data_IF_588101175251
#
_entry.id   IF_588101175251
#
_cell.length_a   1.000
_cell.length_b   1.000
_cell.length_c   1.000
_cell.angle_alpha   90.00
_cell.angle_beta   90.00
_cell.angle_gamma   90.00
#
_symmetry.space_group_name_H-M   'P 1'
#
loop_
_entity.id
_entity.type
_entity.pdbx_description
1 polymer ?
#
# COMPACT_ATOMS: atom_id res chain seq x y z
N UNK A 1 -33.50 -24.90 -8.60
CA UNK A 1 -32.47 -24.74 -9.53
C UNK A 1 -31.68 -22.99 -9.61
N UNK A 2 -30.64 -22.84 -9.03
CA UNK A 2 -29.95 -21.70 -9.89
C UNK A 2 -30.78 -20.12 -8.98
N UNK A 3 -29.66 -19.77 -7.94
CA UNK A 3 -29.10 -18.51 -8.10
C UNK A 3 -28.45 -18.35 -7.41
N UNK A 4 -27.21 -18.60 -7.51
CA UNK A 4 -25.13 -18.61 -6.89
C UNK A 4 -25.60 -17.19 -6.83
N UNK A 5 -25.54 -16.58 -5.39
CA UNK A 5 -24.94 -15.58 -5.76
C UNK A 5 -23.32 -15.64 -5.50
N UNK A 6 -22.74 -15.08 -6.71
CA UNK A 6 -20.95 -14.63 -6.08
C UNK A 6 -20.94 -13.84 -5.00
N UNK A 7 -20.83 -14.77 -3.81
CA UNK A 7 -19.44 -13.70 -3.21
C UNK A 7 -18.92 -13.12 -3.71
N UNK A 8 -18.81 -11.46 -3.26
CA UNK A 8 -17.64 -10.68 -3.55
C UNK A 8 -16.90 -11.08 -2.40
N UNK A 9 -15.25 -11.26 -2.74
CA UNK A 9 -15.05 -11.88 -1.34
C UNK A 9 -14.38 -10.36 -1.18
N UNK A 10 -14.38 -10.06 0.15
CA UNK A 10 -14.28 -8.67 0.75
C UNK A 10 -12.59 -8.65 0.86
N UNK A 11 -12.28 -8.26 -0.09
CA UNK A 11 -10.55 -7.78 0.54
C UNK A 11 -10.50 -7.26 1.89
N UNK A 12 -10.01 -8.40 2.38
CA UNK A 12 -8.95 -7.47 3.84
C UNK A 12 -8.96 -5.87 3.85
N UNK A 13 -9.63 -5.32 4.79
CA UNK A 13 -8.83 -3.52 4.49
C UNK A 13 -7.28 -3.75 4.93
N UNK A 14 -7.04 -4.34 5.90
CA UNK A 14 -5.31 -4.37 5.97
C UNK A 14 -4.63 -5.22 4.64
N UNK A 15 -2.91 -4.97 4.89
CA UNK A 15 -1.76 -5.21 3.97
C UNK A 15 -2.01 -6.62 4.26
N UNK A 16 -1.88 -7.30 5.99
CA UNK A 16 -2.05 -8.75 6.71
C UNK A 16 -3.21 -9.06 6.89
N UNK A 17 -3.39 -10.34 6.64
CA UNK A 17 -5.02 -11.06 7.31
C UNK A 17 -4.83 -11.17 7.94
N UNK A 18 -3.84 -11.10 9.09
CA UNK A 18 -3.87 -11.27 10.57
C UNK A 18 -2.93 -9.73 10.92
N UNK A 19 -2.90 -9.44 12.32
CA UNK A 19 -2.34 -8.92 13.14
C UNK A 19 -0.64 -9.33 13.28
N UNK A 20 0.39 -8.85 13.07
CA UNK A 20 1.46 -10.05 12.73
C UNK A 20 2.23 -9.08 13.95
N UNK A 21 3.67 -9.50 14.54
CA UNK A 21 4.52 -9.37 15.69
C UNK A 21 5.22 -8.10 15.04
N UNK A 22 5.34 -7.34 15.20
CA UNK A 22 6.24 -6.08 15.01
C UNK A 22 7.20 -5.10 16.21
N UNK A 23 8.36 -4.72 15.67
CA UNK A 23 8.74 -3.76 16.38
C UNK A 23 9.19 -2.54 15.56
N UNK A 24 8.44 -1.37 16.75
CA UNK A 24 8.66 0.11 16.39
C UNK A 24 10.22 0.38 16.74
N UNK A 25 10.94 1.10 16.33
CA UNK A 25 12.08 1.67 16.50
C UNK A 25 11.79 3.28 16.13
N UNK A 26 11.60 3.76 17.89
CA UNK A 26 11.33 5.17 17.52
C UNK A 26 12.81 6.12 17.29
N UNK A 27 12.64 7.41 16.82
CA UNK A 27 13.95 7.62 17.11
C UNK A 27 14.94 8.27 17.99
N UNK A 28 14.34 8.38 19.16
CA UNK A 28 14.88 8.29 20.38
C UNK A 28 15.85 7.31 20.56
N UNK A 29 15.58 6.38 19.68
CA UNK A 29 16.39 5.36 19.92
C UNK A 29 15.30 3.79 20.77
N UNK A 30 14.29 4.66 21.22
CA UNK A 30 13.27 3.60 21.73
C UNK A 30 12.97 2.09 21.27
N UNK A 31 12.40 1.50 21.37
CA UNK A 31 12.36 0.45 20.78
C UNK A 31 10.70 -0.22 21.50
N UNK A 32 9.81 -0.66 20.58
CA UNK A 32 8.34 -0.79 21.34
C UNK A 32 8.01 -2.33 20.68
N UNK A 33 7.37 -3.10 21.26
CA UNK A 33 6.73 -4.37 20.59
C UNK A 33 5.41 -4.80 20.80
N UNK A 34 4.98 -4.99 19.63
CA UNK A 34 3.46 -5.14 19.73
C UNK A 34 2.70 -6.04 18.38
N UNK A 35 1.51 -6.30 18.59
CA UNK A 35 0.41 -6.71 17.56
C UNK A 35 0.16 -5.75 16.87
N UNK A 36 0.79 -5.78 15.28
CA UNK A 36 0.56 -4.41 14.59
C UNK A 36 -0.09 -4.82 12.90
N UNK A 37 -0.59 -3.95 12.30
CA UNK A 37 -0.79 -4.12 10.80
C UNK A 37 -0.97 -2.57 10.32
N UNK A 38 -0.95 -2.86 8.94
CA UNK A 38 -1.18 -1.70 7.92
C UNK A 38 -3.12 -1.40 7.17
N UNK A 39 -3.52 -0.66 7.74
CA UNK A 39 -5.13 -0.48 6.76
C UNK A 39 -4.67 0.52 5.94
N UNK A 40 -5.10 -0.15 4.96
CA UNK A 40 -4.99 -0.09 3.68
C UNK A 40 -5.80 1.40 3.36
N UNK A 41 -7.44 1.37 3.26
CA UNK A 41 -7.44 2.36 3.58
C UNK A 41 -7.70 3.86 4.16
N UNK A 42 -7.20 3.88 5.24
CA UNK A 42 -6.69 4.68 5.90
C UNK A 42 -5.15 4.87 5.50
N UNK A 43 -4.48 4.23 5.32
CA UNK A 43 -2.92 4.17 4.82
C UNK A 43 -1.50 4.77 6.58
N UNK A 44 -2.56 3.73 7.39
CA UNK A 44 -2.31 4.07 9.01
C UNK A 44 -1.59 2.70 9.58
N UNK A 45 -1.27 2.70 9.94
CA UNK A 45 -0.14 1.20 10.99
C UNK A 45 -1.08 1.32 12.24
N UNK A 46 -1.82 0.17 12.59
CA UNK A 46 -2.67 0.05 13.89
C UNK A 46 -2.09 -0.96 14.60
N UNK A 47 -2.08 -0.90 15.59
CA UNK A 47 -1.82 -1.70 16.77
C UNK A 47 -2.67 -2.52 18.13
N UNK A 48 -2.33 -3.40 18.40
CA UNK A 48 -3.70 -3.97 19.22
C UNK A 48 -3.22 -3.46 20.76
N UNK A 49 -3.70 -2.66 21.30
CA UNK A 49 -3.45 -2.13 22.86
C UNK A 49 -3.84 -3.34 23.72
N UNK A 50 -2.97 -4.26 23.90
CA UNK A 50 -3.13 -5.50 25.19
C UNK A 50 -3.38 -4.79 26.58
N UNK A 51 -3.54 -3.04 27.16
CA UNK A 51 -3.75 -2.69 28.34
C UNK A 51 -5.37 -2.51 28.41
N UNK A 52 -5.86 -1.99 27.16
CA UNK A 52 -7.51 -1.73 27.00
C UNK A 52 -7.89 -2.86 25.95
N UNK A 53 -8.07 -4.20 26.49
CA UNK A 53 -9.08 -4.81 26.22
C UNK A 53 -8.47 -5.41 24.77
N UNK A 54 -7.52 -5.10 24.36
CA UNK A 54 -7.36 -5.91 23.17
C UNK A 54 -7.77 -5.14 21.88
N UNK A 55 -7.82 -3.97 21.85
CA UNK A 55 -8.66 -3.01 20.60
C UNK A 55 -7.28 -2.28 20.07
N UNK A 56 -7.93 -2.56 18.63
CA UNK A 56 -7.07 -1.78 17.65
C UNK A 56 -7.29 -0.54 17.58
N UNK A 57 -5.49 0.11 17.44
CA UNK A 57 -5.76 1.68 18.03
C UNK A 57 -4.85 2.09 16.64
N UNK A 58 -4.86 3.65 16.39
CA UNK A 58 -4.33 4.12 15.14
C UNK A 58 -2.88 4.42 16.43
N UNK A 59 -1.97 4.12 15.47
CA UNK A 59 -0.07 4.96 15.17
C UNK A 59 -0.21 6.61 14.82
N UNK A 60 -0.78 6.92 16.01
CA UNK A 60 -0.74 8.84 15.83
C UNK A 60 0.49 9.11 15.31
N UNK A 61 1.15 8.84 16.40
CA UNK A 61 2.60 9.63 16.29
C UNK A 61 3.90 8.94 15.41
N UNK A 62 3.67 9.45 14.36
CA UNK A 62 4.03 8.43 12.66
C UNK A 62 5.71 9.27 12.96
N UNK A 63 5.48 10.90 13.04
CA UNK A 63 6.92 11.32 12.89
C UNK A 63 7.79 11.16 13.91
N UNK A 64 7.56 10.52 15.41
CA UNK A 64 8.10 10.08 16.02
C UNK A 64 8.95 8.29 16.07
N UNK A 65 8.57 8.10 14.75
CA UNK A 65 9.15 6.47 14.89
C UNK A 65 9.83 6.46 13.56
N UNK A 66 11.22 6.18 13.69
CA UNK A 66 11.88 5.64 12.69
C UNK A 66 11.67 4.91 11.85
N UNK A 67 11.06 3.45 12.36
CA UNK A 67 10.90 2.69 11.00
C UNK A 67 10.25 1.62 11.86
N UNK A 68 9.76 0.65 11.04
CA UNK A 68 8.38 -0.23 11.87
C UNK A 68 8.95 -1.62 11.00
N UNK A 69 9.29 -2.65 12.10
CA UNK A 69 9.48 -4.02 11.66
C UNK A 69 8.54 -5.22 11.15
N UNK A 70 8.27 -5.66 10.34
CA UNK A 70 7.32 -7.02 10.11
C UNK A 70 8.05 -7.90 9.74
N UNK A 71 8.77 -9.00 10.60
CA UNK A 71 9.77 -10.09 10.70
C UNK A 71 10.74 -9.07 9.42
N UNK A 72 11.31 -9.44 8.35
CA UNK A 72 11.98 -9.07 7.75
C UNK A 72 11.54 -7.99 6.81
N UNK A 73 10.16 -7.87 6.65
CA UNK A 73 9.51 -6.28 6.16
C UNK A 73 9.75 -4.97 6.59
N UNK A 74 10.36 -4.03 6.13
CA UNK A 74 10.73 -2.85 7.32
C UNK A 74 10.16 -1.83 6.53
N UNK A 75 9.49 -0.91 7.38
CA UNK A 75 8.85 0.42 7.05
C UNK A 75 9.04 1.51 7.15
N UNK A 76 8.84 2.61 6.20
CA UNK A 76 9.39 4.06 6.91
C UNK A 76 7.65 4.19 7.27
N UNK A 77 7.34 4.81 8.61
CA UNK A 77 6.18 5.41 8.47
C UNK A 77 6.16 6.86 7.90
N UNK A 78 5.72 7.32 6.81
CA UNK A 78 5.65 8.86 6.73
C UNK A 78 4.39 9.52 6.73
N UNK A 79 4.01 10.89 6.80
CA UNK A 79 2.56 11.17 7.05
C UNK A 79 1.30 10.73 6.12
N UNK A 80 2.09 10.55 4.42
CA UNK A 80 1.51 10.23 3.86
C UNK A 80 0.46 9.06 3.45
N UNK A 81 2.08 7.94 4.51
CA UNK A 81 1.30 6.62 4.48
C UNK A 81 2.42 5.87 4.51
N UNK A 82 2.26 4.24 4.63
CA UNK A 82 3.84 3.25 5.37
C UNK A 82 4.29 3.27 3.92
N UNK A 83 5.76 3.19 3.98
CA UNK A 83 6.11 3.10 2.60
C UNK A 83 7.02 1.85 3.10
N UNK A 84 7.31 0.73 2.43
CA UNK A 84 7.98 -0.20 2.55
C UNK A 84 9.18 -0.31 1.50
N UNK A 85 10.79 -0.85 2.44
CA UNK A 85 11.84 -0.77 1.61
C UNK A 85 12.10 -2.18 1.31
N UNK A 86 12.31 -2.44 0.06
CA UNK A 86 12.40 -3.52 -0.87
C UNK A 86 14.00 -4.17 -0.87
N UNK A 87 14.28 -2.99 -1.64
CA UNK A 87 16.09 -3.04 -1.56
C UNK A 87 16.65 -1.77 -1.49
N UNK A 88 18.01 -1.74 -0.62
CA UNK A 88 18.61 -0.28 -0.58
C UNK A 88 19.75 -0.31 -1.72
N UNK A 89 20.19 -1.79 -2.30
CA UNK A 89 20.54 -1.19 -3.63
C UNK A 89 20.44 -2.45 -4.64
N UNK A 90 19.80 -2.01 -5.55
CA UNK A 90 18.95 -0.56 -6.08
C UNK A 90 18.20 -0.44 -4.96
N UNK A 91 17.65 1.34 -4.47
CA UNK A 91 17.32 2.06 -3.55
C UNK A 91 15.43 1.86 -4.28
N UNK A 92 15.03 0.65 -4.16
CA UNK A 92 13.36 0.52 -4.29
C UNK A 92 12.65 -0.18 -3.17
N UNK A 93 11.70 0.95 -3.19
CA UNK A 93 9.99 1.24 -2.44
C UNK A 93 9.13 0.94 -2.81
N UNK A 94 7.94 0.72 -1.65
CA UNK A 94 6.56 0.48 -2.47
C UNK A 94 5.50 1.28 -1.20
N UNK A 95 4.81 1.36 -1.48
CA UNK A 95 3.43 2.06 -1.30
C UNK A 95 2.59 1.43 -1.45
N UNK A 96 2.00 0.60 -0.41
CA UNK A 96 0.67 -0.31 -0.68
C UNK A 96 -0.71 0.30 -0.92
N UNK A 97 -1.52 0.35 -1.83
CA UNK A 97 -2.75 1.17 -1.97
C UNK A 97 -4.06 0.35 -1.82
N UNK A 98 -5.48 0.89 -2.34
CA UNK A 98 -6.54 0.49 -2.44
C UNK A 98 -7.22 1.42 -3.01
N UNK A 99 -7.90 1.17 -4.23
CA UNK A 99 -8.99 1.93 -4.54
C UNK A 99 -10.26 2.52 -3.65
N UNK A 100 -10.84 3.06 -3.29
CA UNK A 100 -11.61 3.44 -2.22
C UNK A 100 -13.09 3.63 -3.04
N UNK A 101 -14.32 3.35 -2.93
CA UNK A 101 -15.68 3.46 -3.76
C UNK A 101 -16.63 4.19 -2.35
N UNK A 102 -17.56 5.05 -2.67
CA UNK A 102 -18.39 5.23 -1.65
C UNK A 102 -19.78 4.41 -2.42
N UNK A 103 -19.88 3.51 -1.37
CA UNK A 103 -21.26 2.59 -1.45
C UNK A 103 -22.21 3.85 -1.84
N UNK A 104 -22.96 3.08 -2.71
CA UNK A 104 -24.18 4.00 -3.49
C UNK A 104 -25.09 4.66 -2.28
N UNK A 105 -26.09 5.32 -2.03
CA UNK A 105 -26.75 5.52 -0.90
C UNK A 105 -28.17 4.76 -1.10
N UNK A 106 -28.09 3.61 -0.55
CA UNK A 106 -29.81 3.19 -0.85
C UNK A 106 -30.75 4.47 -0.43
N UNK A 107 -31.48 4.76 -1.98
CA UNK A 107 -32.30 6.11 -2.24
C UNK A 107 -33.69 5.00 -1.89
N UNK A 108 -34.44 4.98 -1.70
CA UNK A 108 -35.83 4.54 -1.88
C UNK A 108 -36.29 5.23 -3.40
N UNK A 109 -37.02 3.80 -3.20
CA UNK A 109 -38.20 4.15 -4.11
C UNK A 109 -37.39 5.22 -5.74
N UNK A 110 -36.66 4.84 -6.52
CA UNK A 110 -37.35 5.29 -7.74
C UNK A 110 -36.00 5.97 -8.68
N UNK A 111 -34.95 5.28 -8.75
CA UNK A 111 -33.49 5.99 -9.74
C UNK A 111 -32.15 5.92 -8.94
N UNK A 112 -31.51 5.24 -9.48
CA UNK A 112 -30.44 4.96 -9.79
C UNK A 112 -29.33 5.51 -10.42
N UNK A 113 -28.68 6.59 -10.35
CA UNK A 113 -27.70 7.48 -10.88
C UNK A 113 -25.98 6.63 -10.75
N UNK A 114 -26.12 5.71 -11.51
CA UNK A 114 -24.52 5.34 -11.72
C UNK A 114 -23.96 6.35 -12.34
N UNK A 115 -23.13 7.53 -11.34
CA UNK A 115 -22.31 8.59 -12.01
C UNK A 115 -21.39 8.19 -10.79
N UNK A 116 -20.81 6.82 -10.00
CA UNK A 116 -19.63 7.04 -9.07
C UNK A 116 -18.56 8.08 -9.36
N UNK A 117 -18.50 8.61 -8.92
CA UNK A 117 -17.03 9.36 -8.52
C UNK A 117 -16.21 8.58 -7.75
N UNK A 118 -15.29 8.13 -8.57
CA UNK A 118 -14.19 7.67 -7.84
C UNK A 118 -13.41 8.25 -7.30
N UNK A 119 -13.41 8.77 -5.89
CA UNK A 119 -12.34 9.60 -5.43
C UNK A 119 -11.24 8.96 -5.05
N UNK A 120 -9.66 9.43 -5.50
CA UNK A 120 -8.71 8.95 -4.85
C UNK A 120 -8.02 9.99 -3.90
N UNK A 121 -8.82 9.40 -3.12
CA UNK A 121 -8.42 10.43 -1.75
C UNK A 121 -6.90 10.98 -1.64
N UNK A 122 -6.87 12.33 -1.45
CA UNK A 122 -4.97 12.50 -1.08
C UNK A 122 -4.86 13.07 0.60
N UNK A 123 -4.30 13.02 1.20
CA UNK A 123 -4.08 13.14 2.45
C UNK A 123 -4.74 13.89 3.39
N UNK A 124 -5.30 14.97 3.18
CA UNK A 124 -5.76 15.74 3.85
C UNK A 124 -7.22 16.10 4.12
N UNK A 125 -8.02 14.58 4.79
CA UNK A 125 -9.32 14.11 5.49
C UNK A 125 -8.50 14.28 7.30
N UNK A 126 -8.51 15.76 7.89
CA UNK A 126 -8.85 15.33 9.37
C UNK A 126 -10.85 14.72 9.73
N UNK A 127 -10.28 13.47 9.86
CA UNK A 127 -12.30 13.21 10.33
C UNK A 127 -12.82 12.11 9.71
N UNK A 128 -11.40 10.82 10.19
CA UNK A 128 -11.99 9.35 9.79
C UNK A 128 -12.35 9.30 11.82
N UNK A 129 -13.58 9.22 11.77
CA UNK A 129 -14.19 8.80 13.26
C UNK A 129 -13.96 7.20 13.33
N UNK A 130 -13.24 6.98 14.46
CA UNK A 130 -13.37 5.12 14.12
C UNK A 130 -15.08 4.39 14.35
N UNK A 131 -16.11 4.96 14.57
CA UNK A 131 -17.23 4.45 15.47
C UNK A 131 -18.55 4.80 14.17
N UNK A 132 -17.78 5.79 12.82
CA UNK A 132 -18.84 5.94 11.63
C UNK A 132 -18.43 4.67 10.88
N UNK A 133 -19.35 3.85 10.70
CA UNK A 133 -19.05 3.31 9.37
C UNK A 133 -19.62 4.11 7.80
N UNK A 134 -18.66 4.52 7.69
CA UNK A 134 -18.28 4.48 6.53
C UNK A 134 -18.15 3.44 5.75
N UNK A 135 -19.19 3.32 4.85
CA UNK A 135 -19.88 2.07 3.85
C UNK A 135 -18.41 2.65 2.80
N UNK A 136 -17.29 2.21 3.17
CA UNK A 136 -16.46 2.33 1.92
C UNK A 136 -16.28 0.54 1.55
N UNK A 137 -16.53 0.54 0.28
CA UNK A 137 -15.76 -0.32 -0.71
C UNK A 137 -14.62 -0.60 -1.12
N UNK A 138 -14.11 -1.11 -0.15
CA UNK A 138 -12.49 -1.70 -0.88
C UNK A 138 -12.37 -2.00 -1.97
N UNK A 139 -11.83 -1.24 -2.88
CA UNK A 139 -12.14 -1.45 -4.45
C UNK A 139 -10.10 -2.86 -4.88
N UNK A 140 -9.84 -2.44 -5.80
CA UNK A 140 -8.41 -2.84 -5.98
C UNK A 140 -7.73 -2.43 -5.73
N UNK A 141 -6.72 -3.21 -5.23
CA UNK A 141 -5.59 -3.22 -4.74
C UNK A 141 -4.28 -2.55 -6.09
N UNK A 142 -3.33 -1.50 -5.61
CA UNK A 142 -2.64 -1.12 -6.17
C UNK A 142 -1.28 -0.74 -6.04
N UNK A 143 -0.14 -0.65 -6.47
CA UNK A 143 1.06 -0.44 -5.93
C UNK A 143 1.72 1.00 -6.43
N UNK A 144 2.03 1.93 -5.75
CA UNK A 144 2.79 3.24 -6.00
C UNK A 144 4.92 2.95 -5.44
N UNK A 145 5.32 3.00 -6.27
CA UNK A 145 6.69 2.70 -6.34
C UNK A 145 7.85 3.74 -6.08
N UNK A 146 8.90 3.77 -5.56
CA UNK A 146 10.12 4.66 -5.78
C UNK A 146 11.21 4.14 -5.99
N UNK A 147 12.10 4.78 -7.24
CA UNK A 147 13.20 4.21 -7.70
C UNK A 147 14.27 5.34 -7.91
N UNK A 148 15.39 4.86 -7.34
CA UNK A 148 16.52 5.84 -7.09
C UNK A 148 17.16 6.43 -8.49
N UNK A 149 17.53 6.95 -9.05
CA UNK A 149 18.04 7.90 -10.59
C UNK A 149 18.99 8.43 -10.72
N UNK A 150 20.46 8.63 -10.24
CA UNK A 150 21.23 9.79 -10.74
C UNK A 150 21.29 10.36 -9.37
N UNK A 151 21.25 9.60 -7.40
CA UNK A 151 20.71 10.75 -6.57
C UNK A 151 19.55 11.12 -6.57
N UNK A 152 18.83 10.86 -7.65
CA UNK A 152 16.94 11.25 -7.37
C UNK A 152 16.11 10.22 -7.10
N UNK A 153 15.36 10.66 -6.10
CA UNK A 153 14.15 9.64 -5.57
C UNK A 153 13.26 9.91 -7.08
N UNK A 154 12.80 8.94 -7.77
CA UNK A 154 11.67 9.08 -8.71
C UNK A 154 10.43 8.31 -8.22
N UNK A 155 9.80 8.68 -8.61
CA UNK A 155 8.08 8.11 -8.28
C UNK A 155 7.73 7.32 -9.50
N UNK A 156 6.86 5.93 -9.33
CA UNK A 156 6.63 5.08 -10.29
C UNK A 156 5.20 4.52 -9.88
N UNK A 157 4.03 5.25 -11.26
CA UNK A 157 2.57 4.69 -11.10
C UNK A 157 2.17 3.58 -11.65
N UNK A 158 2.92 3.20 -12.90
CA UNK A 158 2.59 2.24 -13.49
C UNK A 158 4.00 1.58 -14.42
N UNK A 159 3.80 0.64 -15.11
CA UNK A 159 4.60 0.30 -16.09
C UNK A 159 5.42 1.58 -17.14
N UNK A 160 4.77 1.81 -17.43
CA UNK A 160 5.16 2.75 -18.41
C UNK A 160 6.07 4.27 -17.90
N UNK A 161 6.02 4.49 -16.79
CA UNK A 161 6.63 5.55 -15.97
C UNK A 161 8.36 4.68 -15.77
N UNK A 162 7.60 3.24 -15.17
CA UNK A 162 9.34 2.49 -15.07
C UNK A 162 10.29 2.33 -16.17
N UNK A 163 9.22 2.20 -17.98
CA UNK A 163 10.03 1.67 -18.59
C UNK A 163 11.19 3.06 -19.44
N UNK A 164 10.14 4.73 -18.66
CA UNK A 164 10.47 5.68 -19.67
C UNK A 164 11.39 6.07 -18.09
N UNK A 165 11.47 5.95 -16.78
CA UNK A 165 12.81 6.13 -16.45
C UNK A 165 13.93 4.65 -17.19
N UNK A 166 13.59 4.34 -17.56
CA UNK A 166 14.78 3.15 -18.34
C UNK A 166 15.00 3.07 -19.64
N UNK A 167 14.61 4.12 -20.29
CA UNK A 167 14.21 4.30 -21.91
C UNK A 167 15.71 3.93 -22.41
N UNK A 168 16.86 4.18 -22.16
CA UNK A 168 18.02 3.48 -22.63
C UNK A 168 18.14 1.75 -22.52
N UNK A 169 17.41 1.30 -22.49
CA UNK A 169 17.08 -0.40 -21.70
C UNK A 169 15.69 -0.92 -22.60
N UNK A 170 14.94 -0.03 -22.84
CA UNK A 170 13.92 -0.02 -22.63
C UNK A 170 13.51 -1.49 -23.94
N UNK A 171 14.09 -2.46 -24.77
CA UNK A 171 13.30 -3.29 -25.46
C UNK A 171 13.43 -4.36 -24.83
N UNK A 172 14.85 -4.36 -23.90
CA UNK A 172 14.96 -5.75 -22.99
C UNK A 172 14.46 -5.71 -21.86
N UNK A 173 13.87 -4.58 -21.23
CA UNK A 173 12.68 -4.27 -20.36
C UNK A 173 11.61 -5.26 -20.51
N UNK A 174 11.10 -4.38 -21.95
CA UNK A 174 10.19 -4.81 -22.53
C UNK A 174 9.83 -6.36 -22.77
N UNK A 175 11.19 -7.32 -23.05
CA UNK A 175 11.07 -8.71 -23.44
C UNK A 175 11.10 -9.16 -22.45
N UNK A 176 12.00 -8.68 -21.18
CA UNK A 176 11.74 -9.26 -19.76
C UNK A 176 10.56 -9.31 -19.05
N UNK A 177 9.93 -8.24 -18.97
CA UNK A 177 8.78 -7.85 -18.47
C UNK A 177 7.41 -9.06 -19.26
N UNK A 178 7.41 -9.20 -20.58
CA UNK A 178 6.95 -10.31 -21.51
C UNK A 178 7.21 -11.68 -20.63
N UNK A 179 8.42 -12.11 -20.57
CA UNK A 179 8.95 -13.37 -20.21
C UNK A 179 8.72 -13.99 -18.96
N UNK A 180 8.69 -13.06 -18.58
CA UNK A 180 8.50 -13.50 -17.13
C UNK A 180 6.53 -12.68 -16.59
N UNK A 181 5.70 -12.45 -17.67
CA UNK A 181 4.81 -12.08 -17.05
C UNK A 181 4.96 -10.83 -15.91
N UNK A 182 5.42 -9.81 -15.80
CA UNK A 182 5.66 -8.86 -14.67
C UNK A 182 4.51 -7.93 -14.54
N UNK A 183 3.63 -8.45 -13.22
CA UNK A 183 2.49 -7.81 -12.70
C UNK A 183 3.09 -6.37 -12.27
N UNK A 184 2.55 -5.19 -12.65
CA UNK A 184 2.87 -3.89 -11.80
C UNK A 184 2.95 -4.13 -10.27
N UNK A 185 1.47 -4.62 -9.83
CA UNK A 185 1.49 -4.55 -8.64
C UNK A 185 1.66 -5.88 -7.96
N UNK A 186 2.43 -6.31 -7.96
CA UNK A 186 3.27 -7.31 -7.76
C UNK A 186 4.86 -6.78 -7.23
N UNK A 187 5.05 -6.61 -6.10
CA UNK A 187 5.96 -5.94 -5.46
C UNK A 187 7.32 -6.57 -5.31
N UNK A 188 7.03 -8.19 -5.55
CA UNK A 188 8.28 -8.75 -5.64
C UNK A 188 8.85 -8.86 -7.31
N UNK A 189 7.86 -9.07 -7.74
CA UNK A 189 8.07 -9.20 -9.14
C UNK A 189 8.76 -8.12 -9.99
N UNK A 190 8.35 -6.62 -9.52
CA UNK A 190 8.78 -5.31 -9.75
C UNK A 190 9.83 -5.13 -8.98
N UNK A 191 10.59 -5.99 -8.12
CA UNK A 191 11.68 -6.00 -7.21
C UNK A 191 12.51 -6.39 -8.46
N UNK A 192 12.71 -7.70 -8.57
CA UNK A 192 12.99 -8.64 -9.66
C UNK A 192 13.24 -8.13 -11.15
N UNK A 193 12.98 -7.16 -11.65
CA UNK A 193 12.92 -6.16 -12.54
C UNK A 193 13.75 -4.66 -12.48
N UNK A 194 13.34 -4.26 -11.35
CA UNK A 194 13.91 -3.40 -10.68
C UNK A 194 15.85 -3.57 -10.91
N UNK A 195 15.91 -4.84 -10.22
CA UNK A 195 17.56 -5.23 -9.91
C UNK A 195 17.89 -5.43 -11.69
N UNK A 196 16.81 -6.39 -12.37
CA UNK A 196 17.69 -6.42 -13.99
C UNK A 196 17.83 -5.50 -14.65
N UNK A 197 17.09 -4.48 -14.67
CA UNK A 197 17.33 -2.80 -14.94
C UNK A 197 18.38 -2.04 -14.57
N UNK A 198 19.01 -1.81 -13.51
CA UNK A 198 20.06 -1.51 -12.49
C UNK A 198 21.29 -2.77 -13.32
N UNK A 199 21.09 -3.72 -13.11
CA UNK A 199 22.28 -4.60 -13.87
C UNK A 199 22.65 -4.36 -15.53
N UNK A 200 21.49 -3.83 -16.09
CA UNK A 200 21.89 -3.62 -17.82
C UNK A 200 22.82 -1.97 -17.60
N UNK A 201 22.78 -1.44 -16.87
CA UNK A 201 23.54 -0.19 -16.21
C UNK A 201 24.88 -0.57 -16.02
N UNK A 202 25.70 -1.51 -15.30
CA UNK A 202 27.19 -1.67 -15.49
C UNK A 202 27.94 -1.85 -17.00
#
# INVERSE_FOLDING_TARGET
MVSGGYSQTELSPFLFDTYQDAIVYMRNGMEIRGKMNYHLPSEKFYFIDEQDGNQAKILSNADEVNIIKFGARVFYPEQDGGVEILSSEPSFYVQYKVTVRDKPKSVGYGGTSSLGNVKTYSSNSTGFSPDAPVKLEVGSRYNVYWVEKKGKKKEVRNMKQFLKLNSTHKEELEKYIKENNVCFDDAQQMLKLCIYADSLLK
#
